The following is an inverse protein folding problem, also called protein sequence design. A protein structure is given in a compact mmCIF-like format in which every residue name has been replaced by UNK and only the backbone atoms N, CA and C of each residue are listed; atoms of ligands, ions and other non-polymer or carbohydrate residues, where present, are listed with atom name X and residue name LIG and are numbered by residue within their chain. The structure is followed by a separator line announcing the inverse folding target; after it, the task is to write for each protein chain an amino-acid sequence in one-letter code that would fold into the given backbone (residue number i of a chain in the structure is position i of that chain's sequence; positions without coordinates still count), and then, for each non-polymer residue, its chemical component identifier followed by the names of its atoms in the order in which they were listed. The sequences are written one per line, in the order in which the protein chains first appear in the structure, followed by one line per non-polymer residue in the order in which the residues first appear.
data_IF_198292317396
#
_entry.id   IF_198292317396
#
_cell.length_a   1.000
_cell.length_b   1.000
_cell.length_c   1.000
_cell.angle_alpha   90.00
_cell.angle_beta   90.00
_cell.angle_gamma   90.00
#
_symmetry.space_group_name_H-M   'P 1'
#
loop_
_entity.id
_entity.type
_entity.pdbx_description
1 polymer ?
#
# COMPACT_ATOMS: atom_id res chain seq x y z
N UNK A 1 -6.38 -8.23 -9.37
CA UNK A 1 -6.57 -8.89 -7.95
C UNK A 1 -5.12 -8.99 -6.58
N UNK A 2 -5.12 -8.82 -5.49
CA UNK A 2 -4.34 -8.32 -4.62
C UNK A 2 -3.14 -9.33 -4.39
N UNK A 3 -3.15 -10.32 -5.32
CA UNK A 3 -3.02 -11.55 -4.72
C UNK A 3 -3.68 -12.05 -3.63
N UNK A 4 -4.71 -12.14 -3.47
CA UNK A 4 -5.87 -13.08 -2.54
C UNK A 4 -5.39 -14.46 -2.27
N UNK A 5 -4.80 -15.29 -2.61
CA UNK A 5 -4.51 -16.75 -2.54
C UNK A 5 -3.01 -16.32 -1.07
N UNK A 6 -2.07 -15.46 -1.40
CA UNK A 6 -1.01 -15.04 -1.02
C UNK A 6 -1.44 -14.79 0.45
N UNK A 7 -2.11 -13.70 -0.01
CA UNK A 7 -2.55 -12.87 1.35
C UNK A 7 -3.16 -13.79 2.39
N UNK A 8 -4.48 -15.03 1.77
CA UNK A 8 -4.77 -16.11 3.17
C UNK A 8 -3.86 -16.77 3.64
N UNK A 9 -2.32 -16.64 2.81
CA UNK A 9 -1.54 -17.82 3.58
C UNK A 9 -0.60 -17.01 4.67
N UNK A 10 -1.03 -15.23 4.63
CA UNK A 10 -0.05 -14.89 5.49
C UNK A 10 0.95 -14.20 4.79
N UNK A 11 1.44 -14.37 3.32
CA UNK A 11 2.45 -14.22 2.46
C UNK A 11 1.91 -12.26 2.03
N UNK A 12 3.02 -11.57 1.52
CA UNK A 12 3.12 -10.82 1.17
C UNK A 12 2.73 -10.71 -0.45
N UNK A 13 1.92 -9.56 -1.19
CA UNK A 13 1.93 -9.88 -2.33
C UNK A 13 3.10 -9.80 -3.13
N UNK A 14 3.09 -10.78 -4.50
CA UNK A 14 4.77 -10.71 -5.21
C UNK A 14 5.46 -9.67 -5.30
N UNK A 15 4.53 -8.82 -6.39
CA UNK A 15 5.24 -7.47 -6.50
C UNK A 15 5.81 -6.49 -5.53
N UNK A 16 5.22 -7.17 -4.30
CA UNK A 16 5.72 -6.58 -2.89
C UNK A 16 7.00 -7.34 -2.58
N UNK A 17 7.58 -8.80 -2.20
CA UNK A 17 8.06 -9.44 -2.37
C UNK A 17 9.45 -9.36 -3.31
N UNK A 18 8.65 -8.78 -4.55
CA UNK A 18 10.16 -9.23 -5.60
C UNK A 18 11.03 -7.73 -5.72
N UNK A 19 10.18 -7.02 -5.43
CA UNK A 19 10.94 -5.26 -5.34
C UNK A 19 11.73 -5.24 -4.93
N UNK A 20 13.23 -5.44 -5.41
CA UNK A 20 14.97 -5.48 -4.75
C UNK A 20 15.22 -4.12 -4.54
N UNK A 21 14.28 -2.88 -4.89
CA UNK A 21 14.67 -1.56 -4.56
C UNK A 21 13.41 -1.18 -3.06
N UNK A 22 13.07 -2.06 -2.90
CA UNK A 22 11.64 -1.95 -2.02
C UNK A 22 10.72 -0.85 -1.68
N UNK A 23 10.88 -0.65 -2.84
CA UNK A 23 9.66 0.65 -3.05
C UNK A 23 8.09 0.66 -3.00
N UNK A 24 7.98 -0.60 -2.21
CA UNK A 24 6.52 -1.03 -2.50
C UNK A 24 5.92 -1.64 -0.59
N UNK A 25 5.56 -0.92 -0.15
CA UNK A 25 5.17 -1.21 1.16
C UNK A 25 3.27 -1.62 0.96
N UNK A 26 2.53 -2.40 1.70
CA UNK A 26 1.10 -3.13 1.72
C UNK A 26 1.14 -3.33 3.21
N UNK A 27 -0.15 -2.88 3.24
CA UNK A 27 -0.86 -2.88 4.98
C UNK A 27 -2.33 -2.18 5.20
N UNK A 28 -2.87 -2.42 6.74
CA UNK A 28 -4.41 -2.36 6.14
C UNK A 28 -4.34 -0.81 6.73
N UNK A 29 -4.96 0.09 5.92
CA UNK A 29 -5.16 1.43 6.23
C UNK A 29 -6.09 1.86 7.64
N UNK A 30 -6.72 0.84 7.93
CA UNK A 30 -7.38 1.16 8.96
C UNK A 30 -6.63 0.92 10.38
N UNK A 31 -5.96 -0.13 9.90
CA UNK A 31 -4.91 -0.19 11.17
C UNK A 31 -4.17 1.05 11.49
N UNK A 32 -4.07 2.14 12.48
CA UNK A 32 -3.36 2.80 12.73
C UNK A 32 -1.94 2.42 12.87
N UNK A 33 -1.71 1.96 13.21
CA UNK A 33 -0.18 0.96 13.90
C UNK A 33 0.18 -0.10 12.92
N UNK A 34 -0.52 0.33 11.19
CA UNK A 34 0.05 -0.46 10.07
C UNK A 34 1.33 0.07 9.52
N UNK A 35 2.49 -0.54 9.10
CA UNK A 35 3.22 0.21 8.21
C UNK A 35 2.77 1.33 7.26
N UNK A 36 1.97 1.00 6.35
CA UNK A 36 1.47 1.90 5.58
C UNK A 36 0.53 3.51 6.13
N UNK A 37 -0.36 2.87 7.43
CA UNK A 37 -0.69 3.96 8.22
C UNK A 37 0.21 4.98 8.69
N UNK A 38 1.78 4.32 9.52
CA UNK A 38 2.85 5.02 9.70
C UNK A 38 3.40 5.95 8.47
N UNK A 39 3.64 5.42 7.32
CA UNK A 39 4.40 6.62 6.25
C UNK A 39 3.57 7.07 5.69
N UNK A 40 2.43 7.12 5.97
CA UNK A 40 1.08 8.61 5.39
C UNK A 40 1.17 9.74 6.49
N UNK A 41 1.60 9.18 7.63
CA UNK A 41 1.62 10.22 8.77
C UNK A 41 2.61 10.72 8.74
N UNK A 42 3.93 10.17 8.41
CA UNK A 42 5.24 10.65 8.24
C UNK A 42 5.91 11.43 7.12
N UNK A 43 5.26 11.05 5.58
CA UNK A 43 5.40 11.21 4.65
C UNK A 43 4.29 12.08 3.84
N UNK A 44 4.78 12.69 3.25
CA UNK A 44 4.05 13.54 2.17
C UNK A 44 3.44 12.54 1.36
N UNK A 45 2.17 12.47 0.53
CA UNK A 45 1.95 11.36 -0.37
C UNK A 45 0.38 12.15 -1.32
N UNK A 46 0.48 11.32 -2.36
CA UNK A 46 -0.81 11.62 -3.29
C UNK A 46 -0.94 10.21 -4.17
N UNK A 47 -2.25 10.42 -4.18
CA UNK A 47 -3.31 9.44 -5.17
C UNK A 47 -3.35 9.94 -6.75
N UNK A 48 -3.22 8.89 -7.43
CA UNK A 48 -3.74 9.59 -8.76
C UNK A 48 -4.88 9.28 -9.13
N UNK A 49 -5.55 10.29 -9.62
CA UNK A 49 -6.74 11.08 -10.57
C UNK A 49 -7.69 11.08 -8.95
N UNK A 50 -7.51 11.95 -8.04
CA UNK A 50 -8.36 11.73 -6.50
C UNK A 50 -9.77 12.72 -7.33
N UNK A 51 -9.69 13.43 -8.80
CA UNK A 51 -10.38 14.42 -8.77
C UNK A 51 -11.73 13.03 -9.57
N UNK A 52 -11.50 12.14 -10.22
CA UNK A 52 -12.78 11.08 -10.28
C UNK A 52 -13.63 10.61 -9.41
N UNK A 53 -12.81 10.99 -7.56
CA UNK A 53 -13.98 10.66 -6.65
C UNK A 53 -13.80 8.83 -6.41
N UNK A 54 -13.11 8.25 -7.18
CA UNK A 54 -12.91 7.02 -6.68
C UNK A 54 -12.21 6.52 -5.50
N UNK A 55 -11.63 7.39 -4.59
CA UNK A 55 -10.67 7.04 -3.41
C UNK A 55 -9.67 5.95 -3.52
N UNK A 56 -8.92 6.01 -4.74
CA UNK A 56 -7.73 5.15 -5.00
C UNK A 56 -6.78 4.71 -3.36
N UNK A 57 -7.13 3.52 -3.31
CA UNK A 57 -5.88 3.09 -2.37
C UNK A 57 -4.40 2.56 -2.47
N UNK A 58 -3.50 3.53 -3.25
CA UNK A 58 -2.68 3.17 -3.74
C UNK A 58 -2.15 4.95 -3.67
N UNK A 59 -1.26 5.16 -2.93
CA UNK A 59 -0.69 6.26 -2.14
C UNK A 59 1.07 6.09 -2.95
N UNK A 60 1.53 7.32 -3.35
CA UNK A 60 2.36 7.47 -3.97
C UNK A 60 3.06 8.08 -2.89
N UNK A 61 4.82 7.90 -2.39
CA UNK A 61 5.10 8.74 -1.35
C UNK A 61 6.21 9.31 -1.98
N UNK A 62 6.65 10.80 -1.92
CA UNK A 62 7.75 11.74 -2.33
C UNK A 62 8.68 11.57 -0.78
#
# INVERSE_FOLDING_TARGET
NFCIERLHEGLLPACINDCIGRARYFGDLNDPDSLVSELLRERYSFRLKEDLGTHPKVFYLS
#
